data_IF_119586225519
#
_entry.id   IF_119586225519
#
_cell.length_a   1.000
_cell.length_b   1.000
_cell.length_c   1.000
_cell.angle_alpha   90.00
_cell.angle_beta   90.00
_cell.angle_gamma   90.00
#
_symmetry.space_group_name_H-M   'P 1'
#
loop_
_entity.id
_entity.type
_entity.pdbx_description
1 polymer ?
#
# COMPACT_ATOMS: atom_id res chain seq x y z
N UNK A 1 -18.61 8.26 -2.58
CA UNK A 1 -18.63 7.81 -1.28
C UNK A 1 -16.86 8.52 -0.30
N UNK A 2 -17.96 9.20 0.29
CA UNK A 2 -16.92 10.55 0.92
C UNK A 2 -16.73 9.40 2.46
N UNK A 3 -15.62 9.81 3.30
CA UNK A 3 -15.05 9.21 4.54
C UNK A 3 -15.13 7.63 4.73
N UNK A 4 -14.35 7.30 4.08
CA UNK A 4 -13.92 5.36 4.22
C UNK A 4 -12.74 6.03 5.59
N UNK A 5 -11.92 6.42 5.97
CA UNK A 5 -10.71 7.00 6.69
C UNK A 5 -10.66 8.15 7.13
N UNK A 6 -10.11 8.11 8.46
CA UNK A 6 -9.27 9.38 9.19
C UNK A 6 -8.16 9.15 9.82
N UNK A 7 -7.21 10.13 10.18
CA UNK A 7 -6.30 9.70 10.78
C UNK A 7 -6.60 9.82 12.36
N UNK A 8 -5.81 9.26 13.65
CA UNK A 8 -5.92 9.38 14.72
C UNK A 8 -5.01 9.05 15.56
N UNK A 9 -4.89 9.95 16.66
CA UNK A 9 -3.57 9.95 17.46
C UNK A 9 -3.51 8.28 17.90
N UNK A 10 -1.96 7.71 17.92
CA UNK A 10 -1.87 6.37 18.04
C UNK A 10 -1.58 5.94 20.09
N UNK A 11 -1.62 7.39 20.70
CA UNK A 11 -1.81 7.42 21.77
C UNK A 11 -3.34 7.13 22.44
N UNK A 12 -3.96 6.00 22.98
CA UNK A 12 -4.82 5.67 23.18
C UNK A 12 -5.47 6.79 24.26
N UNK A 13 -5.23 7.50 24.98
CA UNK A 13 -5.16 8.42 26.04
C UNK A 13 -6.28 9.69 25.60
N UNK A 14 -5.00 9.90 24.72
CA UNK A 14 -5.35 11.10 23.18
C UNK A 14 -6.41 10.64 22.58
N UNK A 15 -6.47 9.56 21.84
CA UNK A 15 -7.55 9.25 20.86
C UNK A 15 -8.23 10.34 20.01
N UNK A 16 -7.08 11.47 19.23
CA UNK A 16 -7.70 12.43 18.81
C UNK A 16 -8.30 12.41 17.41
N UNK A 17 -8.90 12.49 16.81
CA UNK A 17 -8.75 12.57 15.59
C UNK A 17 -9.23 13.54 14.54
N UNK A 18 -8.63 13.06 13.36
CA UNK A 18 -8.26 14.13 12.29
C UNK A 18 -8.66 13.83 11.04
N UNK A 19 -8.94 14.68 10.27
CA UNK A 19 -9.58 14.35 8.31
C UNK A 19 -8.36 13.73 8.03
N UNK A 20 -8.95 13.09 6.76
CA UNK A 20 -7.68 12.49 6.30
C UNK A 20 -6.69 13.35 5.53
N UNK A 21 -7.36 14.19 4.89
CA UNK A 21 -6.93 15.23 4.38
C UNK A 21 -5.64 16.12 4.84
N UNK A 22 -5.09 16.10 6.14
CA UNK A 22 -4.49 17.02 7.25
C UNK A 22 -2.67 16.14 6.71
N UNK A 23 -2.35 17.46 6.52
CA UNK A 23 -0.95 17.21 6.02
C UNK A 23 0.20 16.99 7.72
N UNK A 24 -0.17 17.30 8.71
CA UNK A 24 0.32 17.49 9.67
C UNK A 24 0.12 15.48 10.35
N UNK A 25 1.62 15.56 10.18
CA UNK A 25 2.01 13.64 11.28
C UNK A 25 2.09 13.76 12.37
N UNK A 26 1.75 14.76 13.25
CA UNK A 26 1.68 14.95 14.43
C UNK A 26 0.74 15.33 15.29
N UNK A 27 0.24 14.95 15.91
CA UNK A 27 -1.10 15.19 16.70
C UNK A 27 -0.93 16.16 18.01
N UNK A 28 -1.96 17.43 18.19
CA UNK A 28 -1.31 18.22 18.84
C UNK A 28 -1.09 17.70 20.71
N UNK A 29 -0.81 16.72 20.68
CA UNK A 29 -0.15 15.94 22.13
C UNK A 29 1.29 15.33 21.99
N UNK A 30 1.52 15.73 21.06
CA UNK A 30 3.03 15.20 20.00
C UNK A 30 3.44 14.08 19.77
N UNK A 31 2.47 13.30 19.65
CA UNK A 31 2.45 11.82 19.21
C UNK A 31 2.24 11.38 18.02
N UNK A 32 2.49 10.91 17.21
CA UNK A 32 2.05 10.70 16.04
C UNK A 32 0.48 10.27 15.78
N UNK A 33 0.19 10.27 14.44
CA UNK A 33 -1.19 9.97 13.69
C UNK A 33 -1.13 8.63 12.64
N UNK A 34 -2.16 7.95 12.62
CA UNK A 34 -2.41 6.33 12.04
C UNK A 34 -3.70 6.89 11.45
N UNK A 35 -3.20 6.12 10.03
CA UNK A 35 -4.94 6.36 9.33
C UNK A 35 -5.64 5.04 9.92
N UNK A 36 -7.19 5.02 10.05
CA UNK A 36 -7.83 4.70 10.43
C UNK A 36 -9.14 4.65 9.76
N UNK A 37 -9.22 3.00 9.18
CA UNK A 37 -11.14 2.83 8.62
C UNK A 37 -11.99 2.80 9.32
N UNK A 38 -12.91 3.83 8.71
CA UNK A 38 -13.91 3.67 9.40
C UNK A 38 -14.82 2.23 9.53
N UNK A 39 -14.49 1.40 8.33
CA UNK A 39 -15.22 0.15 7.88
C UNK A 39 -14.44 -1.03 7.63
N UNK A 40 -14.26 -2.20 8.18
CA UNK A 40 -13.86 -3.46 7.53
C UNK A 40 -14.27 -3.35 6.00
N UNK A 41 -12.98 -3.59 4.91
CA UNK A 41 -12.90 -3.43 3.26
C UNK A 41 -13.81 -4.79 3.34
N UNK A 42 -14.74 -4.62 2.24
CA UNK A 42 -14.88 -6.18 1.85
C UNK A 42 -14.45 -6.91 1.15
N UNK A 43 -14.37 -7.98 1.65
CA UNK A 43 -14.06 -9.61 0.78
C UNK A 43 -13.46 -9.37 0.08
N UNK A 44 -15.22 -9.14 -1.15
CA UNK A 44 -14.78 -8.97 -2.79
C UNK A 44 -13.48 -8.42 -3.39
N UNK A 45 -12.88 -7.31 -2.58
CA UNK A 45 -11.52 -6.69 -3.23
C UNK A 45 -10.94 -7.73 -3.31
N UNK A 46 -10.63 -8.76 -2.86
CA UNK A 46 -9.56 -9.71 -3.11
C UNK A 46 -9.33 -10.39 -4.21
N UNK A 47 -10.92 -10.36 -4.69
CA UNK A 47 -11.25 -11.04 -6.45
C UNK A 47 -10.93 -9.92 -7.26
N UNK A 48 -11.09 -8.60 -7.34
CA UNK A 48 -10.89 -7.11 -7.88
C UNK A 48 -9.16 -7.12 -7.82
N UNK A 49 -8.83 -7.40 -6.69
CA UNK A 49 -6.93 -7.61 -6.83
C UNK A 49 -6.42 -8.55 -7.46
N UNK A 50 -7.11 -9.64 -7.17
CA UNK A 50 -6.63 -11.10 -8.04
C UNK A 50 -6.79 -10.99 -9.72
N UNK A 51 -7.79 -9.92 -10.32
CA UNK A 51 -7.93 -9.59 -11.51
C UNK A 51 -6.93 -9.08 -12.04
N UNK A 52 -6.51 -8.17 -11.32
CA UNK A 52 -5.71 -7.21 -11.77
C UNK A 52 -3.80 -7.90 -12.33
N UNK A 53 -3.92 -8.78 -11.40
CA UNK A 53 -2.85 -9.61 -12.24
C UNK A 53 -2.70 -9.43 -13.54
N UNK A 54 -3.42 -9.42 -13.97
CA UNK A 54 -3.44 -9.46 -15.61
C UNK A 54 -3.62 -7.87 -15.53
N UNK A 55 -2.79 -7.16 -16.08
CA UNK A 55 -2.37 -5.37 -15.75
C UNK A 55 -3.34 -5.00 -17.24
N UNK A 56 -4.12 -5.83 -18.23
CA UNK A 56 -4.17 -5.20 -19.49
C UNK A 56 -4.03 -4.25 -19.98
N UNK A 57 -2.44 -3.53 -19.71
CA UNK A 57 -2.01 -2.20 -20.29
C UNK A 57 -2.17 -1.24 -19.14
N UNK A 58 -2.38 -0.92 -18.16
CA UNK A 58 -2.75 -0.23 -17.13
C UNK A 58 -1.42 -0.34 -16.18
N UNK A 59 -0.77 0.83 -16.11
CA UNK A 59 0.50 0.82 -15.29
C UNK A 59 -0.27 0.69 -13.81
N UNK A 60 -1.44 1.10 -13.61
CA UNK A 60 -2.16 1.20 -11.87
C UNK A 60 -1.97 -0.40 -11.42
N UNK A 61 -2.49 -1.37 -12.50
CA UNK A 61 -3.06 -2.56 -12.18
C UNK A 61 -1.21 -3.25 -12.07
N UNK A 62 -0.38 -2.98 -12.55
CA UNK A 62 0.91 -3.10 -12.60
C UNK A 62 2.00 -2.85 -11.31
N UNK A 63 1.70 -1.66 -10.94
CA UNK A 63 2.34 -0.90 -9.50
C UNK A 63 1.27 -2.41 -8.57
N UNK A 64 2.34 -2.31 -7.92
CA UNK A 64 2.22 -3.15 -6.47
C UNK A 64 1.61 -2.49 -5.49
N UNK A 65 1.49 -1.16 -5.36
CA UNK A 65 0.67 -0.59 -4.22
C UNK A 65 -0.69 0.10 -4.50
N UNK A 66 -0.91 0.48 -6.48
CA UNK A 66 -2.35 1.26 -7.05
C UNK A 66 -3.15 -0.05 -7.58
N UNK A 67 -2.48 -1.48 -7.95
CA UNK A 67 -3.22 -2.64 -7.57
C UNK A 67 -4.63 -2.71 -7.08
N UNK A 68 -4.08 -2.22 -5.21
CA UNK A 68 -5.03 -2.33 -3.94
C UNK A 68 -5.84 -0.68 -3.94
N UNK A 69 -5.70 -0.09 -4.85
CA UNK A 69 -6.41 1.26 -4.77
C UNK A 69 -7.41 2.07 -4.16
N UNK A 70 -8.00 0.66 -3.62
CA UNK A 70 -9.48 0.82 -3.26
C UNK A 70 -9.12 1.17 -1.32
N UNK A 71 -8.12 0.57 -1.12
CA UNK A 71 -7.40 0.36 0.03
C UNK A 71 -7.09 2.19 0.61
N UNK A 72 -6.23 2.47 -0.59
CA UNK A 72 -5.52 3.83 -0.44
C UNK A 72 -5.97 5.15 -0.92
N UNK A 73 -7.66 5.24 -1.19
CA UNK A 73 -8.40 5.55 -1.98
C UNK A 73 -8.58 6.91 -0.95
N UNK A 74 -7.35 8.40 -0.68
CA UNK A 74 -7.82 9.29 0.27
C UNK A 74 -7.93 10.19 -0.60
N UNK A 75 -7.73 10.05 -2.24
CA UNK A 75 -8.27 11.28 -3.05
C UNK A 75 -10.12 10.85 -3.30
N UNK A 76 -10.25 10.03 -3.33
CA UNK A 76 -12.00 9.48 -3.26
C UNK A 76 -12.16 10.09 -4.02
N UNK A 77 -11.49 9.57 -5.30
CA UNK A 77 -11.55 9.13 -6.83
C UNK A 77 -12.31 7.82 -6.99
N UNK A 78 -13.10 7.54 -8.56
CA UNK A 78 -13.83 6.29 -8.92
C UNK A 78 -12.03 5.77 -9.42
N UNK A 79 -12.29 4.67 -8.79
CA UNK A 79 -10.72 3.69 -9.03
C UNK A 79 -11.13 2.80 -9.96
N UNK A 80 -12.10 3.04 -10.80
CA UNK A 80 -11.90 2.04 -11.81
C UNK A 80 -11.72 2.73 -13.36
N UNK A 81 -12.11 4.44 -13.04
CA UNK A 81 -11.43 5.07 -14.15
C UNK A 81 -10.44 5.33 -14.01
N UNK A 82 -9.81 4.88 -15.66
CA UNK A 82 -8.28 5.05 -15.01
C UNK A 82 -7.92 6.74 -15.88
N UNK A 83 -9.23 7.66 -16.20
CA UNK A 83 -8.52 8.89 -16.46
C UNK A 83 -8.34 9.83 -15.11
N UNK A 84 -9.41 9.64 -14.06
CA UNK A 84 -9.17 10.01 -12.49
C UNK A 84 -8.11 9.36 -11.98
N UNK A 85 -7.80 8.18 -11.74
CA UNK A 85 -6.32 7.29 -11.87
C UNK A 85 -5.34 8.12 -12.14
N UNK A 86 -5.22 8.77 -13.52
CA UNK A 86 -4.35 9.17 -14.13
C UNK A 86 -3.73 10.56 -14.15
N UNK A 87 -4.68 11.28 -13.16
CA UNK A 87 -4.44 12.44 -12.67
C UNK A 87 -4.48 12.57 -11.47
N UNK A 88 -4.48 11.87 -10.84
CA UNK A 88 -4.22 11.35 -8.66
C UNK A 88 -3.59 10.42 -8.60
N UNK A 89 -2.80 9.36 -9.02
CA UNK A 89 -2.34 8.51 -8.76
C UNK A 89 -0.50 8.55 -9.19
N UNK A 90 0.78 8.27 -8.70
CA UNK A 90 1.29 8.94 -8.82
C UNK A 90 2.30 7.04 -9.55
N UNK A 91 2.96 6.64 -9.92
CA UNK A 91 3.65 5.63 -10.63
C UNK A 91 4.77 5.98 -11.23
N UNK A 92 5.66 5.40 -11.02
CA UNK A 92 6.98 5.67 -11.58
C UNK A 92 7.11 5.13 -13.12
N UNK A 93 6.96 3.85 -13.09
CA UNK A 93 7.06 2.86 -14.36
C UNK A 93 6.37 1.24 -13.95
N UNK A 94 5.41 1.78 -12.93
CA UNK A 94 4.59 0.41 -12.68
C UNK A 94 5.04 -0.63 -11.89
N UNK A 95 6.54 -0.51 -11.45
CA UNK A 95 7.39 -1.38 -10.61
C UNK A 95 7.34 -1.23 -9.50
N UNK A 96 7.29 -0.26 -8.91
CA UNK A 96 6.77 -0.04 -7.21
C UNK A 96 6.12 -1.45 -6.73
N UNK A 97 6.60 -2.25 -5.41
CA UNK A 97 5.69 -3.55 -5.18
C UNK A 97 5.83 -4.27 -5.91
N UNK A 98 5.70 -4.52 -7.21
CA UNK A 98 5.63 -5.28 -8.61
C UNK A 98 6.66 -6.55 -8.22
N UNK A 99 7.75 -6.20 -8.22
CA UNK A 99 9.26 -6.86 -8.07
C UNK A 99 9.55 -7.60 -7.18
N UNK A 100 8.58 -7.09 -6.01
CA UNK A 100 9.27 -7.53 -4.41
C UNK A 100 8.41 -9.17 -4.25
N UNK A 101 8.67 -10.29 -5.23
CA UNK A 101 7.93 -11.54 -5.20
C UNK A 101 8.53 -11.96 -4.51
N UNK A 102 8.03 -12.81 -3.10
CA UNK A 102 8.66 -13.35 -1.92
C UNK A 102 9.12 -15.03 -2.97
N UNK A 103 10.21 -15.32 -2.23
CA UNK A 103 11.32 -16.23 -3.24
C UNK A 103 11.82 -17.42 -2.04
N UNK A 104 12.18 -18.27 -2.29
CA UNK A 104 12.88 -19.26 -1.48
C UNK A 104 14.54 -19.11 -1.78
N UNK A 105 15.18 -19.41 -0.55
CA UNK A 105 16.37 -19.08 -0.67
C UNK A 105 17.10 -20.43 0.27
N UNK A 106 17.32 -21.68 -0.44
CA UNK A 106 17.55 -23.30 0.16
C UNK A 106 18.72 -22.80 0.46
N UNK A 107 20.08 -22.37 0.45
CA UNK A 107 21.27 -22.15 0.94
C UNK A 107 21.00 -21.45 2.25
N UNK A 108 20.28 -20.24 2.24
CA UNK A 108 20.48 -19.70 3.40
C UNK A 108 19.26 -20.48 4.50
N UNK A 109 18.31 -21.08 4.09
CA UNK A 109 17.40 -22.09 5.20
C UNK A 109 18.29 -22.90 5.47
N UNK A 110 18.85 -24.20 4.77
CA UNK A 110 19.79 -24.82 5.55
C UNK A 110 20.73 -23.96 6.54
N UNK A 111 21.40 -22.91 6.20
CA UNK A 111 22.39 -22.65 6.86
C UNK A 111 22.03 -22.17 8.37
N UNK A 112 20.35 -21.77 8.48
CA UNK A 112 19.78 -21.37 9.66
C UNK A 112 19.04 -22.65 10.15
N UNK A 113 19.13 -23.92 9.31
CA UNK A 113 18.36 -25.18 9.76
C UNK A 113 16.92 -24.83 9.78
N UNK A 114 16.10 -24.44 8.82
CA UNK A 114 15.14 -23.79 8.91
C UNK A 114 14.61 -24.66 7.66
N UNK A 115 13.51 -25.43 7.44
CA UNK A 115 13.13 -25.69 6.13
C UNK A 115 12.34 -25.62 5.10
N UNK A 116 13.32 -25.29 3.95
CA UNK A 116 13.55 -24.21 2.79
C UNK A 116 11.93 -23.66 2.44
N UNK A 117 10.35 -24.43 2.99
CA UNK A 117 9.25 -24.87 2.59
C UNK A 117 9.08 -23.28 3.84
N UNK A 118 9.50 -23.24 4.61
CA UNK A 118 8.79 -22.82 5.79
C UNK A 118 9.94 -21.27 5.82
N UNK A 119 10.84 -20.98 4.85
CA UNK A 119 11.52 -19.49 4.68
C UNK A 119 11.72 -19.40 3.18
N UNK A 120 10.88 -17.71 2.82
CA UNK A 120 10.81 -17.05 2.24
C UNK A 120 11.79 -15.82 2.40
N UNK A 121 11.80 -14.80 1.36
CA UNK A 121 12.54 -13.87 1.55
C UNK A 121 11.82 -12.85 0.26
N UNK A 122 11.51 -11.78 0.59
CA UNK A 122 10.83 -10.86 0.15
C UNK A 122 11.88 -9.63 -0.38
N UNK A 123 12.21 -9.07 -1.32
CA UNK A 123 13.11 -8.30 -1.38
C UNK A 123 12.85 -7.24 -2.18
N UNK A 124 12.39 -6.07 -1.05
CA UNK A 124 11.81 -4.88 -1.16
C UNK A 124 12.84 -3.70 -1.81
N UNK A 125 13.94 -4.27 -1.80
CA UNK A 125 15.53 -3.66 -2.60
C UNK A 125 15.14 -3.26 -4.02
N UNK A 126 14.21 -4.63 -4.96
CA UNK A 126 13.94 -4.74 -6.16
C UNK A 126 12.52 -3.29 -7.09
N UNK A 127 12.07 -2.95 -5.64
CA UNK A 127 11.85 -1.13 -6.53
C UNK A 127 13.13 -0.43 -7.23
N UNK A 128 11.87 0.10 -7.87
CA UNK A 128 12.55 1.27 -8.68
C UNK A 128 13.74 2.10 -8.21
N UNK A 129 13.97 3.01 -7.15
CA UNK A 129 14.70 3.32 -6.69
C UNK A 129 16.01 2.41 -5.72
N UNK A 130 15.90 0.57 -5.72
CA UNK A 130 16.50 0.06 -4.62
C UNK A 130 15.83 -0.03 -3.54
N UNK A 131 14.66 0.56 -2.64
CA UNK A 131 14.19 0.82 -1.43
C UNK A 131 12.86 0.52 -1.61
N UNK A 132 12.56 -0.06 -0.22
CA UNK A 132 10.44 -0.53 0.12
C UNK A 132 9.99 1.18 -0.22
N UNK A 133 10.84 2.30 -0.05
CA UNK A 133 10.05 3.22 0.23
C UNK A 133 9.40 3.85 -0.87
N UNK A 134 9.65 3.32 -2.06
CA UNK A 134 8.97 3.50 -3.19
C UNK A 134 7.39 3.38 -3.15
N UNK A 135 7.05 2.16 -2.52
CA UNK A 135 5.70 2.01 -2.42
C UNK A 135 4.78 2.75 -1.49
N UNK A 136 5.56 3.49 -0.53
CA UNK A 136 4.93 4.38 0.34
C UNK A 136 5.31 5.90 -0.46
N UNK A 137 6.06 5.80 -1.15
CA UNK A 137 6.20 7.50 -1.83
C UNK A 137 5.69 7.34 -3.26
N UNK A 138 5.35 6.17 -3.93
CA UNK A 138 3.66 6.46 -4.54
C UNK A 138 2.58 7.23 -4.20
N UNK A 139 1.92 6.04 -2.79
CA UNK A 139 0.81 7.21 -2.09
C UNK A 139 1.31 8.23 -1.47
N UNK A 140 2.23 8.67 -1.50
CA UNK A 140 2.71 10.00 -0.97
C UNK A 140 2.26 11.46 -1.33
N UNK A 141 2.76 11.29 -2.72
CA UNK A 141 3.45 12.66 -3.56
C UNK A 141 2.21 13.08 -4.58
#
# INVERSE_FOLDING_TARGET
>A
MQNKSYLKCINRKCGKEYPIRVFDFNCTCGNLLDVIYNETPSQHLKDIFSQRRNPQGSIFNESGVWRFRELLNFCEIDTDDLTQCSQHLVSLDGAEGRQSKPYHMSKVAQFVGIENKKLMLQPEGYNPSGSFKDNGMSAAV
#
